data_IF_992921641295
#
_entry.id   IF_992921641295
#
_cell.length_a   1.000
_cell.length_b   1.000
_cell.length_c   1.000
_cell.angle_alpha   90.00
_cell.angle_beta   90.00
_cell.angle_gamma   90.00
#
_symmetry.space_group_name_H-M   'P 1'
#
loop_
_entity.id
_entity.type
_entity.pdbx_description
1 polymer ?
#
# COMPACT_ATOMS: atom_id res chain seq x y z
N UNK A 1 10.01 4.55 -27.68
CA UNK A 1 8.83 4.25 -27.82
C UNK A 1 8.25 2.62 -27.77
N UNK A 2 9.09 1.56 -28.03
CA UNK A 2 8.26 0.68 -27.69
C UNK A 2 8.17 0.20 -26.35
N UNK A 3 8.98 0.81 -25.28
CA UNK A 3 8.92 0.17 -24.20
C UNK A 3 7.77 0.88 -23.84
N UNK A 4 7.40 1.80 -23.64
CA UNK A 4 5.82 3.06 -23.44
C UNK A 4 5.23 1.95 -23.50
N UNK A 5 4.39 1.01 -24.77
CA UNK A 5 3.44 0.51 -24.89
C UNK A 5 3.26 -0.39 -24.35
N UNK A 6 4.27 -1.22 -23.75
CA UNK A 6 4.32 -2.81 -23.33
C UNK A 6 4.12 -2.46 -21.67
N UNK A 7 4.51 -1.10 -21.30
CA UNK A 7 4.27 -0.92 -20.08
C UNK A 7 2.63 -0.56 -19.42
N UNK A 8 1.94 0.04 -20.47
CA UNK A 8 0.66 0.03 -20.60
C UNK A 8 -0.31 -0.97 -20.63
N UNK A 9 0.28 -2.11 -21.13
CA UNK A 9 -0.45 -3.31 -21.43
C UNK A 9 -0.31 -4.08 -20.19
N UNK A 10 0.51 -4.16 -19.73
CA UNK A 10 1.06 -5.12 -18.66
C UNK A 10 0.01 -4.09 -17.37
N UNK A 11 0.23 -2.69 -17.26
CA UNK A 11 -0.77 -2.20 -15.80
C UNK A 11 -1.81 -2.57 -16.76
N UNK A 12 -2.75 -1.87 -17.56
CA UNK A 12 -3.81 -2.43 -18.03
C UNK A 12 -4.26 -3.93 -17.41
N UNK A 13 -3.75 -4.74 -17.86
CA UNK A 13 -4.04 -6.50 -17.67
C UNK A 13 -3.94 -6.73 -16.28
N UNK A 14 -3.04 -6.21 -15.47
CA UNK A 14 -2.79 -6.54 -13.93
C UNK A 14 -3.77 -5.48 -13.62
N UNK A 15 -3.93 -4.65 -13.87
CA UNK A 15 -5.07 -3.57 -12.81
C UNK A 15 -6.23 -4.31 -13.29
N UNK A 16 -6.44 -4.96 -14.74
CA UNK A 16 -7.79 -5.01 -15.61
C UNK A 16 -8.59 -3.40 -15.36
N UNK A 17 -7.78 -2.56 -15.63
CA UNK A 17 -8.53 -0.87 -15.79
C UNK A 17 -8.91 -0.07 -14.71
N UNK A 18 -8.93 -0.90 -13.66
CA UNK A 18 -9.77 -0.79 -12.47
C UNK A 18 -9.03 0.69 -11.93
N UNK A 19 -9.35 2.08 -11.77
CA UNK A 19 -8.76 2.98 -11.26
C UNK A 19 -8.15 2.85 -9.85
N UNK A 20 -8.69 2.04 -8.81
CA UNK A 20 -8.13 2.04 -7.73
C UNK A 20 -6.75 1.03 -7.84
N UNK A 21 -7.04 0.03 -8.56
CA UNK A 21 -5.39 -0.81 -8.93
C UNK A 21 -4.33 -0.09 -9.38
N UNK A 22 -5.05 0.44 -10.36
CA UNK A 22 -4.00 1.37 -11.16
C UNK A 22 -3.20 2.32 -10.03
N UNK A 23 -3.91 3.03 -8.85
CA UNK A 23 -3.23 3.58 -7.92
C UNK A 23 -2.27 3.11 -6.95
N UNK A 24 -2.71 2.01 -6.90
CA UNK A 24 -1.93 1.28 -5.67
C UNK A 24 -0.95 0.30 -6.51
N UNK A 25 -1.15 0.14 -7.52
CA UNK A 25 -0.10 -0.69 -8.04
C UNK A 25 1.03 0.75 -8.59
N UNK A 26 0.25 1.93 -8.76
CA UNK A 26 1.80 2.82 -8.62
C UNK A 26 2.41 3.41 -7.51
N UNK A 27 1.37 3.15 -6.46
CA UNK A 27 2.12 2.96 -5.15
C UNK A 27 3.28 2.14 -4.92
N UNK A 28 3.45 0.95 -4.77
CA UNK A 28 3.87 -0.14 -5.03
C UNK A 28 5.08 0.30 -5.92
N UNK A 29 4.68 1.01 -7.18
CA UNK A 29 5.79 0.76 -7.61
C UNK A 29 6.92 2.11 -7.71
N UNK A 30 6.14 2.77 -6.79
CA UNK A 30 6.43 4.46 -6.63
C UNK A 30 7.99 4.33 -5.00
N UNK A 31 7.48 2.90 -4.18
CA UNK A 31 8.23 2.59 -2.87
C UNK A 31 9.21 2.07 -3.53
N UNK A 32 9.34 1.55 -4.78
CA UNK A 32 10.86 0.92 -5.36
C UNK A 32 11.35 2.27 -5.50
N UNK A 33 12.96 1.58 -5.15
CA UNK A 33 14.50 2.18 -5.05
C UNK A 33 14.93 2.33 -6.54
N UNK A 34 15.24 1.41 -7.10
CA UNK A 34 15.61 1.05 -8.51
C UNK A 34 14.53 0.83 -9.17
N UNK A 35 14.79 1.36 -10.71
CA UNK A 35 13.59 1.57 -11.44
C UNK A 35 13.67 -0.23 -12.08
N UNK A 36 14.53 -0.70 -12.50
CA UNK A 36 14.70 -2.62 -12.80
C UNK A 36 13.70 -3.09 -11.94
N UNK A 37 13.67 -2.84 -10.52
CA UNK A 37 12.48 -3.45 -9.50
C UNK A 37 11.54 -3.56 -9.54
N UNK A 38 10.63 -2.85 -10.92
CA UNK A 38 9.33 -2.66 -11.47
C UNK A 38 9.35 -3.48 -12.55
N UNK A 39 10.28 -4.53 -12.85
CA UNK A 39 9.92 -5.78 -13.93
C UNK A 39 10.13 -6.86 -13.32
N UNK A 40 10.58 -7.08 -11.81
CA UNK A 40 10.42 -7.90 -10.82
C UNK A 40 8.89 -7.53 -10.44
N UNK A 41 8.47 -6.94 -9.68
CA UNK A 41 7.14 -6.62 -9.38
C UNK A 41 6.41 -6.67 -10.63
N UNK A 42 6.09 -6.93 -11.78
CA UNK A 42 5.57 -6.92 -12.74
C UNK A 42 5.71 -8.67 -13.28
N UNK A 43 6.67 -9.50 -12.97
CA UNK A 43 7.03 -10.92 -13.40
C UNK A 43 6.49 -11.49 -11.55
N UNK A 44 6.41 -11.14 -10.77
CA UNK A 44 5.56 -11.38 -9.46
C UNK A 44 4.41 -11.53 -9.81
N UNK A 45 3.53 -10.53 -10.18
CA UNK A 45 2.12 -10.32 -10.60
C UNK A 45 1.83 -11.07 -11.82
N UNK A 46 2.56 -11.33 -12.78
CA UNK A 46 1.99 -12.24 -13.71
C UNK A 46 2.39 -13.55 -13.18
N UNK A 47 3.11 -13.73 -12.74
CA UNK A 47 3.58 -15.49 -12.26
C UNK A 47 3.02 -16.17 -11.09
N UNK A 48 2.46 -15.04 -10.35
CA UNK A 48 1.75 -15.80 -9.15
C UNK A 48 0.18 -16.52 -9.37
N UNK A 49 0.19 -16.69 -10.64
CA UNK A 49 -0.98 -17.60 -11.60
C UNK A 49 -2.72 -17.61 -10.94
N UNK A 50 -2.72 -16.35 -10.14
CA UNK A 50 -3.83 -15.89 -9.57
C UNK A 50 -5.36 -15.39 -10.41
N UNK A 51 -5.95 -16.35 -10.50
CA UNK A 51 -7.19 -16.03 -11.26
C UNK A 51 -7.73 -14.71 -10.97
N UNK A 52 -7.33 -13.87 -9.87
CA UNK A 52 -7.27 -12.25 -9.91
C UNK A 52 -6.26 -11.66 -9.67
N UNK A 53 -5.98 -11.04 -10.23
CA UNK A 53 -4.52 -10.06 -11.08
C UNK A 53 -4.71 -8.96 -10.16
N UNK A 54 -5.52 -8.40 -9.74
CA UNK A 54 -6.00 -7.08 -9.15
C UNK A 54 -6.13 -7.60 -7.48
N UNK A 55 -6.45 -8.84 -6.74
CA UNK A 55 -6.02 -9.36 -5.65
C UNK A 55 -4.30 -9.35 -5.27
N UNK A 56 -3.86 -10.04 -6.20
CA UNK A 56 -2.59 -10.27 -6.46
C UNK A 56 -1.95 -8.74 -5.79
N UNK A 57 -2.05 -7.57 -6.42
CA UNK A 57 -1.78 -6.47 -5.78
C UNK A 57 -2.16 -6.20 -4.36
N UNK A 58 -3.45 -5.83 -3.92
CA UNK A 58 -3.36 -5.62 -2.87
C UNK A 58 -2.53 -6.48 -1.70
N UNK A 59 -2.18 -7.88 -2.29
CA UNK A 59 -1.69 -8.69 -1.41
C UNK A 59 -0.14 -7.58 -1.15
N UNK A 60 0.15 -7.75 -2.36
CA UNK A 60 1.94 -6.91 -2.55
C UNK A 60 2.01 -5.87 -2.31
N UNK A 61 1.17 -4.88 -2.15
CA UNK A 61 0.99 -3.93 -1.54
C UNK A 61 1.27 -3.73 -0.12
N UNK A 62 0.07 -4.53 0.59
CA UNK A 62 0.64 -4.81 1.77
C UNK A 62 1.93 -5.57 2.35
N UNK A 63 2.32 -6.51 1.30
CA UNK A 63 3.61 -7.44 1.95
C UNK A 63 5.00 -5.92 2.16
N UNK A 64 4.57 -5.01 0.91
CA UNK A 64 5.61 -4.10 0.52
C UNK A 64 6.00 -2.53 1.94
N UNK A 65 4.53 -2.76 2.50
CA UNK A 65 4.18 -1.88 3.16
C UNK A 65 5.52 -2.15 4.62
N UNK A 66 6.63 -1.06 5.67
CA UNK A 66 6.97 -0.96 6.13
C UNK A 66 6.29 -1.57 7.43
N UNK A 67 7.05 -2.60 8.26
CA UNK A 67 6.37 -3.66 9.19
C UNK A 67 5.71 -3.02 10.05
N UNK A 68 6.20 -1.60 10.50
CA UNK A 68 5.77 -1.08 12.30
C UNK A 68 4.16 -0.43 11.23
N UNK A 69 3.43 -0.25 10.03
CA UNK A 69 2.64 0.08 9.59
C UNK A 69 1.56 -1.65 9.03
N UNK A 70 1.56 -2.49 8.83
CA UNK A 70 1.12 -3.17 8.58
C UNK A 70 -0.06 -3.31 9.79
N UNK A 71 -0.07 -3.63 10.74
CA UNK A 71 -0.61 -3.40 11.94
C UNK A 71 -1.78 -2.36 11.84
N UNK A 72 -1.37 -0.82 11.78
CA UNK A 72 -2.43 0.32 11.63
C UNK A 72 -2.81 0.08 10.67
N UNK A 73 -2.06 -0.40 9.05
CA UNK A 73 -3.27 -0.96 7.71
C UNK A 73 -4.50 -1.58 8.42
N UNK A 74 -4.19 -2.69 9.41
CA UNK A 74 -5.01 -3.85 9.59
C UNK A 74 -6.32 -3.52 10.18
N UNK A 75 -5.96 -2.59 10.94
CA UNK A 75 -6.95 -2.02 12.17
C UNK A 75 -8.41 -1.11 11.07
N UNK A 76 -7.84 -1.04 9.57
CA UNK A 76 -9.02 -0.39 8.87
C UNK A 76 -9.80 -1.66 8.60
N UNK A 77 -9.40 -2.79 8.69
CA UNK A 77 -10.48 -4.04 8.13
C UNK A 77 -11.43 -4.38 9.16
N UNK A 78 -11.36 -3.86 10.57
CA UNK A 78 -12.18 -3.99 12.01
C UNK A 78 -12.85 -3.15 11.60
N UNK A 79 -12.63 -1.99 10.81
CA UNK A 79 -14.04 -0.60 10.92
C UNK A 79 -14.79 -1.54 9.89
N UNK A 80 -16.16 -0.45 10.43
CA UNK A 80 -17.15 -0.83 9.02
C UNK A 80 -16.75 0.08 7.75
N UNK A 81 -17.45 -0.65 6.88
CA UNK A 81 -17.26 -0.07 5.76
C UNK A 81 -17.82 1.68 5.51
N UNK A 82 -17.35 2.15 4.99
CA UNK A 82 -17.75 3.86 4.74
C UNK A 82 -18.02 4.31 6.07
N UNK A 83 -17.15 4.38 7.26
CA UNK A 83 -17.40 5.34 8.35
C UNK A 83 -16.21 6.42 8.09
N UNK A 84 -16.45 7.57 8.28
CA UNK A 84 -15.62 8.53 8.75
C UNK A 84 -14.75 8.68 9.58
N UNK A 85 -13.51 8.57 9.77
CA UNK A 85 -12.60 8.14 10.89
C UNK A 85 -11.77 9.78 10.92
N UNK A 86 -11.59 10.49 11.90
CA UNK A 86 -11.19 11.56 12.01
C UNK A 86 -9.50 11.03 12.16
N UNK A 87 -8.24 11.69 11.51
CA UNK A 87 -7.14 11.21 11.83
C UNK A 87 -6.67 11.40 13.42
N UNK A 88 -7.09 12.70 14.02
CA UNK A 88 -6.51 12.34 15.40
C UNK A 88 -6.97 10.99 16.62
N UNK A 89 -8.08 11.34 15.89
CA UNK A 89 -8.85 9.82 16.69
C UNK A 89 -8.69 8.32 16.43
N UNK A 90 -7.88 8.11 14.81
CA UNK A 90 -7.46 6.85 14.71
C UNK A 90 -5.99 6.88 15.37
N UNK A 91 -5.24 7.80 15.28
CA UNK A 91 -3.94 7.94 15.75
C UNK A 91 -3.53 7.86 17.02
N UNK A 92 -4.85 8.12 18.32
CA UNK A 92 -5.24 7.63 19.52
C UNK A 92 -5.60 6.41 19.84
N UNK A 93 -6.32 5.71 18.68
CA UNK A 93 -6.70 3.62 18.99
C UNK A 93 -5.03 3.43 18.43
N UNK A 94 -4.45 3.43 17.19
CA UNK A 94 -3.30 3.10 17.19
C UNK A 94 -2.35 3.40 18.58
N UNK A 95 -2.46 4.43 18.93
CA UNK A 95 -1.42 4.61 19.97
C UNK A 95 -2.21 3.60 21.57
N UNK A 96 -3.27 3.44 21.80
CA UNK A 96 -3.92 2.56 22.55
C UNK A 96 -3.23 1.30 22.60
N UNK A 97 -3.78 0.53 21.17
CA UNK A 97 -3.59 -0.68 20.51
C UNK A 97 -1.70 -0.97 20.85
N UNK A 98 -0.69 0.12 20.77
CA UNK A 98 0.64 0.07 20.85
C UNK A 98 1.51 -0.39 19.36
N UNK A 99 0.80 0.10 18.66
CA UNK A 99 1.04 0.06 17.22
C UNK A 99 1.93 1.58 16.94
N UNK A 100 2.05 2.36 17.37
CA UNK A 100 3.14 3.96 16.99
C UNK A 100 4.27 3.67 17.79
N UNK A 101 5.55 3.42 16.68
CA UNK A 101 6.35 3.15 17.64
C UNK A 101 7.14 4.31 18.23
N UNK A 102 8.02 5.00 19.63
CA UNK A 102 8.21 6.14 19.58
C UNK A 102 9.45 6.45 18.74
N UNK A 103 9.91 7.96 18.66
CA UNK A 103 10.51 8.37 17.50
C UNK A 103 11.14 9.71 18.48
N UNK A 104 12.99 9.84 19.29
CA UNK A 104 13.18 10.46 19.38
C UNK A 104 12.49 12.08 18.88
N UNK A 105 12.89 12.99 20.07
CA UNK A 105 11.96 14.30 19.81
C UNK A 105 10.48 14.64 18.97
N UNK A 106 9.74 13.24 19.10
CA UNK A 106 8.47 13.46 18.33
C UNK A 106 7.46 13.17 19.29
N UNK A 107 6.18 13.55 19.49
CA UNK A 107 5.08 12.76 20.05
C UNK A 107 4.47 11.92 19.49
N UNK A 108 4.12 11.12 20.51
CA UNK A 108 3.28 9.24 19.60
C UNK A 108 2.39 10.26 18.48
N UNK A 109 1.46 11.15 18.95
CA UNK A 109 0.65 11.77 17.99
C UNK A 109 1.36 12.38 16.86
N UNK A 110 2.34 12.51 16.59
CA UNK A 110 3.13 13.47 15.91
C UNK A 110 3.70 12.38 14.63
N UNK A 111 4.17 11.11 15.78
CA UNK A 111 4.89 10.13 14.77
C UNK A 111 3.29 8.95 14.04
N UNK A 112 2.42 9.00 15.01
CA UNK A 112 0.90 8.53 14.20
C UNK A 112 0.19 9.21 13.13
N UNK A 113 0.41 10.40 13.11
CA UNK A 113 0.22 11.31 11.68
C UNK A 113 0.66 11.01 10.90
N UNK A 114 2.39 11.20 10.90
CA UNK A 114 3.09 10.55 9.68
C UNK A 114 2.61 9.65 8.99
N UNK A 115 2.52 8.39 9.71
CA UNK A 115 2.14 7.19 9.97
C UNK A 115 0.58 7.58 8.90
N UNK A 116 0.39 8.44 8.33
CA UNK A 116 -1.18 8.77 7.48
C UNK A 116 -0.52 9.08 6.19
N UNK A 117 0.54 9.77 6.43
CA UNK A 117 1.05 10.54 5.04
C UNK A 117 1.95 9.85 4.08
N UNK A 118 2.02 8.16 4.46
CA UNK A 118 3.15 7.29 3.70
C UNK A 118 2.63 6.91 2.14
#
# INVERSE_FOLDING_TARGET
>A
MYRSKAYYEKVHTISTGLPLAIIVLAGVLRSKVIPMEWDDVFEQLESNGQPKPVRSIWYLAFDDLPHYLKSCFLYFASISENVIVYPHRLVRLWIAEGFVAPKTAETLEDVGIDYLSW
#
